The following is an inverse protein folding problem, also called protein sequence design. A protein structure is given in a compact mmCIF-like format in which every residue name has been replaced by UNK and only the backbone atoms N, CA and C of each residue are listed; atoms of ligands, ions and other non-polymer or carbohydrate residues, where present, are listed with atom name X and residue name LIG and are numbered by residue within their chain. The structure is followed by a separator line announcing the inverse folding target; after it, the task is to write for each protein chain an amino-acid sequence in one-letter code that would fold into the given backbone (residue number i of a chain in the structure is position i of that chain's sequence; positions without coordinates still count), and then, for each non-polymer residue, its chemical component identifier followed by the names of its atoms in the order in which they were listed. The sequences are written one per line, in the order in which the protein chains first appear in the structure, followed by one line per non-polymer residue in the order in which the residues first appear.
data_IF_122013061813
#
_entry.id   IF_122013061813
#
_cell.length_a   1.000
_cell.length_b   1.000
_cell.length_c   1.000
_cell.angle_alpha   90.00
_cell.angle_beta   90.00
_cell.angle_gamma   90.00
#
_symmetry.space_group_name_H-M   'P 1'
#
loop_
_entity.id
_entity.type
_entity.pdbx_description
1 polymer ?
#
# COMPACT_ATOMS: atom_id res chain seq x y z
N UNK A 1 -16.28 5.75 -6.65
CA UNK A 1 -16.33 5.53 -4.91
C UNK A 1 -14.85 4.92 -5.16
N UNK A 2 -14.15 5.01 -4.42
CA UNK A 2 -12.64 4.37 -4.60
C UNK A 2 -12.78 3.36 -3.74
N UNK A 3 -12.10 2.09 -4.15
CA UNK A 3 -11.94 1.07 -4.05
C UNK A 3 -10.14 0.94 -3.30
N UNK A 4 -10.46 0.61 -1.98
CA UNK A 4 -9.53 0.41 -1.23
C UNK A 4 -8.54 -0.62 -1.32
N UNK A 5 -9.40 -1.90 -1.89
CA UNK A 5 -8.74 -2.93 -1.95
C UNK A 5 -8.11 -3.17 -3.25
N UNK A 6 -8.13 -2.09 -3.99
CA UNK A 6 -7.32 -1.91 -5.20
C UNK A 6 -5.91 -1.38 -4.84
N UNK A 7 -5.76 -0.78 -3.81
CA UNK A 7 -4.49 0.11 -3.29
C UNK A 7 -3.97 -1.41 -2.51
N UNK A 8 -4.95 -1.73 -1.85
CA UNK A 8 -4.49 -2.94 -1.10
C UNK A 8 -3.48 -4.20 -1.94
N UNK A 9 -4.24 -4.33 -2.88
CA UNK A 9 -3.66 -5.43 -3.86
C UNK A 9 -2.30 -5.02 -4.07
N UNK A 10 -2.13 -4.00 -5.17
CA UNK A 10 -1.34 -3.30 -5.70
C UNK A 10 0.02 -3.17 -4.57
N UNK A 11 -0.30 -2.76 -3.06
CA UNK A 11 0.86 -2.51 -2.39
C UNK A 11 1.29 -3.80 -2.38
N UNK A 12 0.48 -4.50 -2.26
CA UNK A 12 1.01 -6.41 -1.98
C UNK A 12 1.60 -6.61 -3.27
N UNK A 13 1.10 -6.50 -3.94
CA UNK A 13 2.06 -6.77 -5.22
C UNK A 13 3.26 -6.32 -5.47
N UNK A 14 3.15 -5.06 -5.24
CA UNK A 14 4.46 -4.41 -5.25
C UNK A 14 6.00 -4.74 -4.15
N UNK A 15 4.88 -5.21 -2.99
CA UNK A 15 6.31 -5.76 -2.02
C UNK A 15 6.49 -6.83 -2.34
N UNK A 16 6.12 -7.33 -3.15
CA UNK A 16 6.75 -8.75 -3.38
C UNK A 16 7.66 -8.30 -4.32
N UNK A 17 7.65 -7.63 -5.14
CA UNK A 17 8.29 -7.33 -6.54
C UNK A 17 9.76 -7.06 -5.62
N UNK A 18 9.72 -6.25 -4.63
CA UNK A 18 10.59 -5.78 -3.77
C UNK A 18 11.36 -6.81 -3.71
N UNK A 19 11.13 -8.04 -2.52
CA UNK A 19 11.11 -9.05 -1.88
C UNK A 19 12.18 -9.84 -3.33
N UNK A 20 11.62 -9.70 -4.23
CA UNK A 20 11.87 -10.53 -5.61
C UNK A 20 13.66 -9.69 -6.10
N UNK A 21 13.27 -8.73 -6.57
CA UNK A 21 14.22 -7.53 -6.31
C UNK A 21 15.49 -7.66 -6.38
N UNK A 22 15.37 -7.83 -4.58
CA UNK A 22 16.25 -7.65 -3.53
C UNK A 22 17.13 -9.14 -3.54
N UNK A 23 16.41 -10.21 -3.79
CA UNK A 23 17.04 -11.31 -3.65
C UNK A 23 17.82 -11.38 -5.32
N UNK A 24 17.64 -10.90 -5.99
CA UNK A 24 18.43 -10.71 -7.27
C UNK A 24 18.98 -9.81 -7.20
N UNK A 25 19.41 -8.86 -6.48
CA UNK A 25 20.67 -7.58 -6.10
C UNK A 25 20.35 -6.35 -7.38
N UNK A 26 19.19 -6.56 -7.44
CA UNK A 26 18.36 -5.39 -8.62
C UNK A 26 17.73 -4.19 -7.44
N UNK A 27 18.89 -3.42 -6.91
CA UNK A 27 18.43 -2.50 -5.65
C UNK A 27 17.72 -1.12 -6.54
N UNK A 28 17.81 -0.80 -7.31
CA UNK A 28 17.23 -0.19 -8.23
C UNK A 28 15.50 -0.05 -8.50
N UNK A 29 15.61 -0.97 -9.38
CA UNK A 29 13.83 -1.96 -8.98
C UNK A 29 13.62 -1.55 -8.12
N UNK A 30 14.26 -2.03 -7.10
CA UNK A 30 13.55 -2.58 -5.91
C UNK A 30 13.14 -1.54 -4.77
N UNK A 31 13.68 -0.49 -5.36
CA UNK A 31 13.39 0.82 -4.83
C UNK A 31 12.13 1.25 -5.82
N UNK A 32 12.26 1.33 -7.25
CA UNK A 32 10.96 1.37 -7.10
C UNK A 32 9.57 0.96 -6.83
N UNK A 33 9.54 -0.36 -6.59
CA UNK A 33 8.56 -0.73 -6.49
C UNK A 33 8.49 -0.46 -4.82
N UNK A 34 9.21 -0.16 -3.98
CA UNK A 34 8.58 -0.04 -2.75
C UNK A 34 8.32 1.36 -2.55
N UNK A 35 8.64 2.16 -3.65
CA UNK A 35 8.29 3.42 -3.78
C UNK A 35 6.27 3.20 -4.01
N UNK A 36 6.55 2.48 -5.01
CA UNK A 36 4.75 2.29 -5.45
C UNK A 36 3.93 1.73 -4.81
N UNK A 37 4.67 0.62 -3.23
CA UNK A 37 4.23 0.22 -2.13
C UNK A 37 3.74 1.15 -1.27
N UNK A 38 4.38 2.03 -1.32
CA UNK A 38 4.78 3.05 -0.30
C UNK A 38 3.24 4.07 -0.79
N UNK A 39 2.90 4.63 -2.10
CA UNK A 39 2.19 5.34 -2.19
C UNK A 39 0.82 4.91 -1.93
N UNK A 40 0.70 3.42 -2.51
CA UNK A 40 -0.42 2.54 -1.95
C UNK A 40 -0.86 2.57 -0.88
N UNK A 41 -0.29 2.08 0.05
CA UNK A 41 -0.28 2.37 1.38
C UNK A 41 -0.39 3.76 2.27
N UNK A 42 0.59 4.51 1.35
CA UNK A 42 -0.58 5.87 1.64
C UNK A 42 -1.91 6.27 1.50
N UNK A 43 -2.19 5.92 0.48
CA UNK A 43 -4.04 6.24 -0.04
C UNK A 43 -4.79 5.55 1.10
N UNK A 44 -4.48 3.73 1.23
CA UNK A 44 -4.76 3.52 2.67
C UNK A 44 -5.03 3.75 3.57
N UNK A 45 -4.11 4.47 4.04
CA UNK A 45 -4.04 5.16 5.74
C UNK A 45 -4.68 5.92 5.60
N UNK A 46 -4.88 7.12 4.41
CA UNK A 46 -5.44 8.43 4.08
C UNK A 46 -7.10 7.48 4.49
N UNK A 47 -7.81 6.62 3.31
CA UNK A 47 -9.07 6.28 3.60
C UNK A 47 -9.31 5.66 5.23
N UNK A 48 -8.62 5.20 5.88
CA UNK A 48 -8.57 4.16 7.15
C UNK A 48 -8.82 5.62 8.07
N UNK A 49 -8.28 6.50 7.75
CA UNK A 49 -8.27 7.88 8.74
C UNK A 49 -9.40 8.30 8.74
N UNK A 50 -10.20 8.23 7.73
CA UNK A 50 -11.57 8.69 7.25
C UNK A 50 -12.38 8.44 7.98
N UNK A 51 -12.14 6.72 7.91
CA UNK A 51 -13.39 5.86 8.71
C UNK A 51 -13.34 6.10 10.24
N UNK A 52 -11.72 6.24 10.67
CA UNK A 52 -11.65 6.35 12.21
C UNK A 52 -12.09 7.18 12.20
N UNK A 53 -11.98 8.49 11.93
CA UNK A 53 -12.49 9.87 12.24
C UNK A 53 -13.91 9.77 12.45
N UNK A 54 -14.39 9.15 11.42
CA UNK A 54 -16.27 9.36 11.19
C UNK A 54 -16.96 9.26 12.26
N UNK A 55 -17.63 10.25 13.21
CA UNK A 55 -18.65 9.77 14.15
C UNK A 55 -19.25 8.76 14.39
N UNK A 56 -19.89 8.35 13.26
CA UNK A 56 -20.70 7.30 13.05
C UNK A 56 -20.22 6.13 12.54
N UNK A 57 -19.21 6.10 12.59
CA UNK A 57 -18.23 4.84 12.88
C UNK A 57 -18.89 3.81 13.64
N UNK A 58 -19.05 2.32 13.46
CA UNK A 58 -19.10 1.76 14.99
C UNK A 58 -17.42 1.78 15.24
N UNK A 59 -17.68 1.22 17.07
CA UNK A 59 -16.62 0.98 18.03
C UNK A 59 -15.49 -0.21 17.41
N UNK A 60 -14.84 -0.15 17.78
CA UNK A 60 -13.61 -1.37 17.11
C UNK A 60 -13.55 -2.06 18.49
#
# INVERSE_FOLDING_TARGET
MEDISKHLMQAHAALKSVYECVNERRYEQAQHYAEEALFHSRCAVLWLKERNDDPTAPDR
#
